data_IF_337761119525
#
_entry.id   IF_337761119525
#
_cell.length_a   1.000
_cell.length_b   1.000
_cell.length_c   1.000
_cell.angle_alpha   90.00
_cell.angle_beta   90.00
_cell.angle_gamma   90.00
#
_symmetry.space_group_name_H-M   'P 1'
#
loop_
_entity.id
_entity.type
_entity.pdbx_description
1 polymer ?
#
# COMPACT_ATOMS: atom_id res chain seq x y z
N UNK A 1 23.40 4.28 25.97
CA UNK A 1 23.28 5.31 24.70
C UNK A 1 22.03 4.77 23.89
N UNK A 2 20.76 5.64 23.93
CA UNK A 2 19.39 4.90 23.04
C UNK A 2 20.07 5.15 21.82
N UNK A 3 20.00 4.44 21.05
CA UNK A 3 19.95 4.11 19.57
C UNK A 3 18.58 5.05 19.35
N UNK A 4 19.01 5.99 18.76
CA UNK A 4 17.97 6.79 17.98
C UNK A 4 17.57 6.31 16.72
N UNK A 5 16.68 5.33 16.55
CA UNK A 5 16.17 5.49 15.45
C UNK A 5 15.02 5.60 14.79
N UNK A 6 15.23 5.72 13.66
CA UNK A 6 14.20 6.68 13.07
C UNK A 6 12.95 5.56 13.04
N UNK A 7 11.40 6.33 13.25
CA UNK A 7 10.08 5.28 13.13
C UNK A 7 10.23 5.00 12.16
N UNK A 8 9.59 3.48 11.63
CA UNK A 8 8.79 2.63 10.91
C UNK A 8 7.32 3.80 10.41
N UNK A 9 7.81 4.35 9.04
CA UNK A 9 6.73 5.30 8.68
C UNK A 9 5.76 4.03 7.20
N UNK A 10 4.55 4.06 7.23
CA UNK A 10 4.26 3.15 6.36
C UNK A 10 2.76 4.48 5.91
N UNK A 11 2.28 4.32 4.31
CA UNK A 11 1.92 5.17 3.58
C UNK A 11 0.69 4.39 3.03
N UNK A 12 -0.72 4.48 2.77
CA UNK A 12 -1.58 3.70 2.17
C UNK A 12 -2.67 5.14 1.27
N UNK A 13 -2.30 4.32 -0.17
CA UNK A 13 -2.94 5.09 -1.35
C UNK A 13 -4.48 4.13 -1.14
N UNK A 14 -5.44 5.03 -0.95
CA UNK A 14 -6.69 4.26 -1.36
C UNK A 14 -7.50 4.87 -2.47
N UNK A 15 -8.36 3.81 -2.91
CA UNK A 15 -9.53 3.49 -4.15
C UNK A 15 -10.60 5.02 -4.25
N UNK A 16 -10.60 6.09 -2.67
CA UNK A 16 -11.22 7.49 -3.06
C UNK A 16 -11.34 7.70 -1.74
N UNK A 17 -11.48 8.75 -0.59
CA UNK A 17 -11.74 9.43 0.01
C UNK A 17 -12.81 9.17 0.95
N UNK A 18 -13.57 8.32 1.23
CA UNK A 18 -14.52 7.94 1.95
C UNK A 18 -14.28 6.33 2.34
N UNK A 19 -15.11 6.28 3.69
CA UNK A 19 -15.28 4.82 4.34
C UNK A 19 -15.23 3.50 3.58
N UNK A 20 -15.69 4.19 2.41
CA UNK A 20 -15.98 2.54 1.73
C UNK A 20 -14.98 2.42 0.57
N UNK A 21 -13.40 3.04 0.26
CA UNK A 21 -12.26 2.71 -0.33
C UNK A 21 -11.50 1.65 0.56
N UNK A 22 -10.93 1.25 -0.45
CA UNK A 22 -9.70 0.31 -0.02
C UNK A 22 -8.26 0.61 -0.45
N UNK A 23 -7.75 -0.31 0.38
CA UNK A 23 -6.12 0.15 -0.44
C UNK A 23 -5.69 -0.46 -1.79
N UNK A 24 -4.99 0.79 -2.38
CA UNK A 24 -4.18 0.30 -3.99
C UNK A 24 -3.35 0.76 -3.89
N UNK A 25 -2.55 1.04 -3.14
CA UNK A 25 -1.17 0.72 -2.90
C UNK A 25 -0.79 1.06 -1.53
N UNK A 26 0.44 0.39 -1.24
CA UNK A 26 1.10 0.41 0.20
C UNK A 26 2.89 0.69 0.02
N UNK A 27 3.28 1.56 1.23
CA UNK A 27 4.52 2.27 0.52
C UNK A 27 4.90 1.70 2.64
N UNK A 28 6.51 1.65 1.99
CA UNK A 28 7.02 1.82 3.78
C UNK A 28 8.28 2.07 3.84
N UNK A 29 8.61 2.94 4.68
CA UNK A 29 10.10 2.59 4.78
C UNK A 29 10.41 2.47 6.67
N UNK A 30 11.31 1.48 7.05
CA UNK A 30 11.86 0.62 8.21
C UNK A 30 12.62 1.91 8.64
N UNK A 31 12.93 1.68 9.63
CA UNK A 31 13.70 2.70 10.72
C UNK A 31 15.41 2.72 10.54
N UNK A 32 15.47 1.66 9.34
CA UNK A 32 16.88 1.23 9.09
C UNK A 32 16.87 1.71 7.80
N UNK A 33 16.49 2.76 7.42
CA UNK A 33 16.18 2.93 5.68
C UNK A 33 15.44 2.12 4.81
N UNK A 34 14.97 0.61 5.00
CA UNK A 34 14.79 -0.10 4.00
C UNK A 34 13.49 0.29 3.63
N UNK A 35 13.52 -0.02 2.21
CA UNK A 35 11.91 0.38 1.94
C UNK A 35 11.37 -0.66 1.17
N UNK A 36 10.03 -0.55 1.13
CA UNK A 36 9.21 -1.65 0.45
C UNK A 36 8.23 -0.86 -0.22
N UNK A 37 7.37 -1.02 -1.40
CA UNK A 37 6.15 -0.95 -2.08
C UNK A 37 5.57 -1.55 -2.72
N UNK A 38 4.26 -2.04 -2.83
CA UNK A 38 3.45 -2.67 -3.76
C UNK A 38 2.23 -2.10 -3.76
N UNK A 39 2.23 -2.37 -5.49
CA UNK A 39 0.38 -1.99 -5.70
C UNK A 39 -0.13 -3.31 -5.59
N UNK A 40 -1.66 -3.23 -5.13
CA UNK A 40 -2.60 -4.32 -4.59
C UNK A 40 -3.66 -4.24 -5.66
N UNK A 41 -3.68 -5.51 -6.37
CA UNK A 41 -5.15 -5.77 -7.50
C UNK A 41 -6.18 -6.10 -6.52
N UNK A 42 -7.02 -5.66 -6.73
CA UNK A 42 -8.38 -5.39 -5.93
C UNK A 42 -9.00 -6.82 -6.01
N UNK A 43 -9.59 -7.11 -4.96
CA UNK A 43 -10.49 -8.22 -5.13
C UNK A 43 -11.57 -8.22 -5.86
N UNK A 44 -12.10 -9.10 -6.23
CA UNK A 44 -13.95 -8.91 -7.38
C UNK A 44 -14.96 -8.38 -6.32
N UNK A 45 -14.93 -8.40 -4.89
CA UNK A 45 -15.81 -7.63 -4.11
C UNK A 45 -15.22 -6.62 -3.85
N UNK A 46 -14.22 -5.54 -3.81
CA UNK A 46 -13.87 -4.21 -3.90
C UNK A 46 -14.08 -3.43 -5.48
N UNK A 47 -15.36 -2.92 -5.09
CA UNK A 47 -16.12 -1.97 -6.11
C UNK A 47 -15.95 -0.61 -6.40
N UNK A 48 -15.76 0.04 -4.91
CA UNK A 48 -15.76 1.48 -4.63
C UNK A 48 -14.54 2.12 -5.39
N UNK A 49 -14.97 2.88 -6.62
CA UNK A 49 -13.65 3.96 -7.20
C UNK A 49 -14.01 5.31 -7.58
N UNK A 50 -13.35 5.83 -6.82
CA UNK A 50 -13.28 7.68 -7.67
C UNK A 50 -12.40 7.84 -8.13
N UNK A 51 -12.69 8.50 -9.25
CA UNK A 51 -12.22 9.34 -10.41
C UNK A 51 -11.36 10.36 -10.05
N UNK A 52 -11.47 11.23 -9.07
CA UNK A 52 -10.74 12.12 -8.33
C UNK A 52 -8.96 11.74 -7.63
N UNK A 53 -9.91 10.34 -6.97
CA UNK A 53 -8.25 10.05 -6.36
C UNK A 53 -7.46 9.19 -7.45
N UNK A 54 -8.03 8.78 -8.29
CA UNK A 54 -6.92 7.93 -9.11
C UNK A 54 -6.33 9.44 -10.00
N UNK A 55 -7.29 10.47 -10.27
CA UNK A 55 -6.66 11.49 -10.75
C UNK A 55 -5.25 12.20 -9.73
N UNK A 56 -5.74 12.06 -8.19
CA UNK A 56 -4.70 12.35 -7.54
C UNK A 56 -3.44 11.83 -7.75
N UNK A 57 -3.66 10.44 -7.30
CA UNK A 57 -2.60 9.40 -6.83
C UNK A 57 -2.36 9.34 -8.36
N UNK A 58 -3.06 9.26 -9.43
CA UNK A 58 -2.27 8.71 -10.60
C UNK A 58 -1.95 6.99 -11.17
N UNK A 59 -2.79 6.80 -9.97
CA UNK A 59 -3.00 5.37 -10.18
C UNK A 59 -4.62 4.68 -11.21
N UNK A 60 -4.09 4.11 -12.20
CA UNK A 60 -5.35 3.49 -12.63
C UNK A 60 -6.12 2.27 -12.27
N UNK A 61 -6.91 2.23 -12.09
CA UNK A 61 -7.56 0.76 -11.72
C UNK A 61 -6.79 -0.17 -12.77
N UNK A 62 -6.44 -0.47 -14.26
CA UNK A 62 -5.57 -1.08 -15.37
C UNK A 62 -4.42 -1.23 -14.53
N UNK A 63 -3.71 -0.21 -13.93
CA UNK A 63 -2.08 -0.44 -13.54
C UNK A 63 -2.33 -1.23 -12.39
N UNK A 64 -3.31 -1.60 -11.69
CA UNK A 64 -3.33 -2.26 -10.38
C UNK A 64 -3.51 -3.64 -10.92
N UNK A 65 -4.44 -4.28 -12.41
CA UNK A 65 -5.00 -5.07 -12.85
C UNK A 65 -3.63 -5.79 -13.25
N UNK A 66 -2.81 -5.23 -13.64
CA UNK A 66 -1.50 -5.30 -14.65
C UNK A 66 -0.14 -5.54 -13.75
N UNK A 67 -0.13 -4.67 -12.86
CA UNK A 67 0.73 -4.84 -11.98
C UNK A 67 0.73 -4.53 -10.27
N UNK A 68 -0.42 -4.88 -10.29
CA UNK A 68 -0.92 -5.36 -9.03
C UNK A 68 -0.32 -6.32 -8.39
N UNK A 69 -0.17 -6.79 -6.95
CA UNK A 69 -0.24 -8.53 -6.86
C UNK A 69 -1.43 -8.91 -5.94
N UNK A 70 -1.60 -9.61 -5.51
CA UNK A 70 -3.04 -10.11 -4.88
C UNK A 70 -2.97 -9.84 -3.16
N UNK A 71 -3.74 -9.18 -2.88
CA UNK A 71 -3.44 -8.65 -1.25
C UNK A 71 -3.27 -9.63 -0.40
N UNK A 72 -3.42 -10.59 -0.17
CA UNK A 72 -2.80 -11.45 0.83
C UNK A 72 -1.43 -12.28 0.65
N UNK A 73 -0.94 -12.44 -0.61
CA UNK A 73 0.58 -12.30 -0.55
C UNK A 73 1.12 -10.88 -0.51
N UNK A 74 0.53 -9.55 -0.45
CA UNK A 74 1.31 -8.30 -0.09
C UNK A 74 1.30 -8.33 1.42
N UNK A 75 0.45 -8.99 2.35
CA UNK A 75 0.27 -8.83 3.83
C UNK A 75 1.10 -9.94 4.33
N UNK A 76 1.51 -11.12 4.16
CA UNK A 76 2.45 -11.80 4.20
C UNK A 76 3.83 -11.15 3.63
N UNK A 77 3.89 -10.19 3.01
CA UNK A 77 5.44 -10.26 2.40
C UNK A 77 5.65 -8.70 3.00
N UNK A 78 5.07 -8.48 3.68
CA UNK A 78 4.75 -7.08 4.56
C UNK A 78 4.82 -7.55 5.82
N UNK A 79 4.57 -8.28 6.60
CA UNK A 79 4.84 -9.05 8.01
C UNK A 79 6.26 -9.30 7.84
N UNK A 80 6.70 -10.04 6.88
CA UNK A 80 8.25 -10.45 6.98
C UNK A 80 8.90 -9.73 7.02
N UNK A 81 9.14 -8.15 5.82
CA UNK A 81 9.62 -7.23 6.11
C UNK A 81 9.37 -6.37 6.78
N UNK A 82 8.54 -6.43 7.77
CA UNK A 82 8.54 -5.82 9.16
C UNK A 82 9.03 -6.39 10.83
N UNK A 83 8.62 -7.88 10.47
CA UNK A 83 9.19 -9.10 11.55
C UNK A 83 10.87 -9.16 11.74
N UNK A 84 11.46 -8.11 10.88
CA UNK A 84 12.48 -8.36 11.42
C UNK A 84 13.05 -6.68 12.17
N UNK A 85 12.04 -6.45 12.84
CA UNK A 85 12.37 -4.58 13.31
C UNK A 85 12.15 -5.03 14.76
#
# INVERSE_FOLDING_TARGET
VRKNTLPTIIDIEASGFGAASYPIEIGIVRYDGAKWCKLLRPFDSWVHWDRKAESLHGITQQMLQTRGEEPRKVCVELNNFLGNT
#
